data_IF_219192883020
#
_entry.id   IF_219192883020
#
_cell.length_a   1.000
_cell.length_b   1.000
_cell.length_c   1.000
_cell.angle_alpha   90.00
_cell.angle_beta   90.00
_cell.angle_gamma   90.00
#
_symmetry.space_group_name_H-M   'P 1'
#
loop_
_entity.id
_entity.type
_entity.pdbx_description
1 polymer ?
#
# COMPACT_ATOMS: atom_id res chain seq x y z
N UNK A 1 -3.69 0.41 12.77
CA UNK A 1 -2.98 -0.79 12.95
C UNK A 1 -3.52 -1.98 12.11
N UNK A 2 -2.47 -2.67 11.21
CA UNK A 2 -2.97 -3.46 10.24
C UNK A 2 -3.54 -4.55 11.30
N UNK A 3 -4.20 -5.62 10.45
CA UNK A 3 -4.74 -6.99 11.29
C UNK A 3 -3.91 -8.21 10.76
N UNK A 4 -3.65 -9.17 11.24
CA UNK A 4 -2.94 -10.07 10.48
C UNK A 4 -3.62 -11.66 11.19
N UNK A 5 -4.76 -11.96 10.56
CA UNK A 5 -6.03 -12.79 10.95
C UNK A 5 -4.94 -14.51 10.98
N UNK A 6 -3.90 -14.59 9.67
CA UNK A 6 -3.28 -15.99 9.77
C UNK A 6 -2.41 -16.28 10.47
N UNK A 7 -1.76 -15.27 11.32
CA UNK A 7 -0.77 -15.24 12.58
C UNK A 7 -1.20 -16.05 13.73
N UNK A 8 -2.28 -16.58 13.33
CA UNK A 8 -3.25 -16.93 15.36
C UNK A 8 -2.87 -18.54 14.58
N UNK A 9 -1.74 -19.50 15.93
CA UNK A 9 -2.11 -20.28 16.06
C UNK A 9 -3.21 -21.08 15.85
N UNK A 10 -3.36 -22.53 15.50
CA UNK A 10 -4.74 -23.47 15.44
C UNK A 10 -4.05 -24.49 15.53
N UNK A 11 -4.75 -25.44 16.34
CA UNK A 11 -4.00 -27.00 16.71
C UNK A 11 -3.92 -27.78 15.54
N UNK A 12 -4.64 -27.41 14.23
CA UNK A 12 -4.69 -28.26 13.40
C UNK A 12 -3.14 -27.68 12.14
N UNK A 13 -2.84 -26.81 12.70
CA UNK A 13 -1.42 -26.26 11.73
C UNK A 13 -0.37 -27.29 12.04
N UNK A 14 0.20 -27.14 10.50
CA UNK A 14 1.09 -28.22 10.88
C UNK A 14 2.98 -27.38 11.52
N UNK A 15 3.64 -28.36 11.65
CA UNK A 15 4.94 -27.88 12.32
C UNK A 15 5.88 -26.70 11.48
N UNK A 16 5.60 -27.05 9.96
CA UNK A 16 6.61 -25.91 9.32
C UNK A 16 5.35 -25.00 9.11
N UNK A 17 4.38 -25.00 9.21
CA UNK A 17 3.13 -23.46 9.17
C UNK A 17 3.21 -23.06 10.80
N UNK A 18 3.44 -23.48 11.52
CA UNK A 18 3.37 -23.21 13.03
C UNK A 18 4.71 -21.84 13.13
N UNK A 19 5.64 -22.29 12.56
CA UNK A 19 7.53 -22.03 12.57
C UNK A 19 7.37 -20.60 11.27
N UNK A 20 6.79 -20.72 10.46
CA UNK A 20 6.18 -19.61 9.56
C UNK A 20 5.84 -18.88 10.22
N UNK A 21 4.93 -19.36 10.93
CA UNK A 21 4.00 -17.80 11.52
C UNK A 21 4.97 -17.31 12.50
N UNK A 22 5.20 -18.05 13.24
CA UNK A 22 6.22 -17.99 14.46
C UNK A 22 7.45 -16.55 13.88
N UNK A 23 8.09 -16.98 13.19
CA UNK A 23 9.42 -16.36 12.07
C UNK A 23 8.54 -14.78 11.80
N UNK A 24 7.19 -14.72 10.57
CA UNK A 24 6.51 -13.69 10.50
C UNK A 24 6.17 -12.65 11.73
N UNK A 25 5.76 -13.35 12.82
CA UNK A 25 5.39 -12.57 13.97
C UNK A 25 6.33 -11.19 14.40
N UNK A 26 7.91 -12.24 14.49
CA UNK A 26 9.07 -11.58 15.18
C UNK A 26 9.27 -10.68 14.09
N UNK A 27 9.31 -11.18 12.56
CA UNK A 27 9.87 -9.99 11.69
C UNK A 27 9.24 -8.84 11.24
N UNK A 28 7.67 -9.08 11.69
CA UNK A 28 6.68 -7.52 11.96
C UNK A 28 7.08 -6.95 13.05
N UNK A 29 7.38 -7.26 14.36
CA UNK A 29 7.71 -6.83 15.18
C UNK A 29 8.88 -5.52 14.91
N UNK A 30 10.15 -6.87 14.15
CA UNK A 30 11.45 -5.65 13.71
C UNK A 30 10.80 -4.58 13.08
N UNK A 31 10.19 -4.89 11.99
CA UNK A 31 9.84 -3.99 10.81
C UNK A 31 9.35 -2.99 11.43
N UNK A 32 8.35 -3.53 12.51
CA UNK A 32 7.65 -2.11 12.94
C UNK A 32 8.42 -1.11 13.64
N UNK A 33 9.05 -1.58 14.92
CA UNK A 33 9.85 -1.16 15.65
C UNK A 33 11.37 -0.27 14.25
N UNK A 34 11.57 -0.66 13.19
CA UNK A 34 12.66 -0.03 12.51
C UNK A 34 12.15 1.21 11.79
N UNK A 35 11.00 0.85 11.04
CA UNK A 35 9.99 1.59 10.30
C UNK A 35 10.08 3.14 11.34
N UNK A 36 9.75 2.80 12.37
CA UNK A 36 9.27 3.75 13.24
C UNK A 36 10.29 5.03 13.84
N UNK A 37 11.52 3.76 14.03
CA UNK A 37 12.62 4.53 14.49
C UNK A 37 13.66 5.56 13.30
N UNK A 38 13.61 5.11 12.19
CA UNK A 38 13.41 5.24 10.94
C UNK A 38 12.83 6.52 10.51
N UNK A 39 11.63 6.40 10.62
CA UNK A 39 10.78 7.63 10.52
C UNK A 39 10.69 8.79 11.55
N UNK A 40 10.98 8.78 12.43
CA UNK A 40 11.52 9.43 13.96
C UNK A 40 12.73 9.81 13.44
N UNK A 41 14.13 9.58 13.04
CA UNK A 41 15.13 10.43 12.94
C UNK A 41 15.22 10.92 11.41
N UNK A 42 14.28 10.89 10.47
CA UNK A 42 13.99 11.65 9.75
C UNK A 42 13.90 13.05 9.34
N UNK A 43 12.89 13.47 10.38
CA UNK A 43 12.44 14.72 10.80
C UNK A 43 12.55 14.91 12.15
N UNK A 44 12.84 16.06 12.87
CA UNK A 44 12.19 16.33 14.08
C UNK A 44 11.02 16.47 14.33
N UNK A 45 10.89 16.47 16.12
CA UNK A 45 9.08 16.44 16.25
C UNK A 45 8.10 16.16 15.39
N UNK A 46 7.27 14.82 14.78
CA UNK A 46 6.43 14.39 14.26
C UNK A 46 5.31 14.80 15.00
N UNK A 47 4.38 15.68 15.22
CA UNK A 47 3.54 16.09 15.57
C UNK A 47 2.26 15.17 14.85
N UNK A 48 1.71 14.58 15.48
CA UNK A 48 0.27 13.60 14.38
C UNK A 48 -1.13 14.75 14.14
N UNK A 49 -0.89 15.92 14.95
CA UNK A 49 -2.12 16.53 14.18
C UNK A 49 -1.36 17.99 13.38
N UNK A 50 -0.61 17.49 13.06
CA UNK A 50 0.22 18.87 12.33
C UNK A 50 1.07 18.21 10.89
N UNK A 51 1.53 17.45 11.22
CA UNK A 51 2.28 16.69 10.38
C UNK A 51 1.26 15.78 9.31
N UNK A 52 1.48 15.34 7.82
CA UNK A 52 0.95 14.88 7.25
C UNK A 52 2.19 14.05 6.41
N UNK A 53 2.34 12.33 6.35
CA UNK A 53 3.29 11.54 5.95
C UNK A 53 2.95 11.04 4.34
N UNK A 54 3.66 11.08 3.99
CA UNK A 54 2.82 10.62 2.32
C UNK A 54 3.89 9.79 1.45
N UNK A 55 3.58 8.62 0.62
CA UNK A 55 4.70 8.23 0.39
C UNK A 55 4.09 7.81 -1.18
N UNK A 56 5.31 7.46 -2.09
CA UNK A 56 4.85 6.82 -3.35
C UNK A 56 6.13 4.98 -3.24
N UNK A 57 5.16 4.33 -4.03
CA UNK A 57 5.86 2.93 -3.84
C UNK A 57 5.29 2.88 -5.11
N UNK A 58 6.07 1.93 -5.80
CA UNK A 58 6.12 0.73 -7.11
C UNK A 58 6.14 -0.25 -6.52
N UNK A 59 4.80 -1.18 -6.98
CA UNK A 59 4.62 -2.51 -6.25
C UNK A 59 4.71 -3.01 -7.31
N UNK A 60 6.21 -3.73 -7.90
CA UNK A 60 6.50 -4.51 -9.03
C UNK A 60 5.02 -5.43 -8.98
N UNK A 61 4.44 -5.52 -10.45
CA UNK A 61 3.77 -6.55 -10.60
C UNK A 61 2.64 -6.95 -9.89
N UNK A 62 1.98 -5.77 -8.61
CA UNK A 62 1.14 -6.33 -7.84
C UNK A 62 -0.16 -6.70 -8.26
N UNK A 63 -0.66 -7.78 -8.12
CA UNK A 63 -2.00 -8.68 -8.88
C UNK A 63 -1.63 -9.82 -10.27
N UNK A 64 -0.45 -9.96 -10.33
CA UNK A 64 0.44 -10.61 -10.96
C UNK A 64 0.45 -12.30 -10.48
N UNK A 65 -0.58 -13.26 -11.01
CA UNK A 65 -0.54 -14.72 -10.43
C UNK A 65 0.31 -15.60 -11.04
N UNK A 66 0.90 -15.12 -12.44
CA UNK A 66 1.69 -16.34 -13.05
C UNK A 66 2.96 -16.69 -12.50
N UNK A 67 3.28 -16.88 -11.10
CA UNK A 67 4.34 -16.94 -10.36
C UNK A 67 3.65 -17.52 -9.08
N UNK A 68 2.71 -17.53 -8.99
CA UNK A 68 2.05 -18.11 -7.90
C UNK A 68 1.14 -17.13 -6.48
N UNK A 69 1.67 -15.92 -7.32
CA UNK A 69 1.15 -14.47 -5.66
C UNK A 69 2.09 -14.38 -5.17
N UNK A 70 1.51 -12.99 -4.38
CA UNK A 70 1.97 -12.91 -2.76
C UNK A 70 1.44 -14.00 -1.56
N UNK A 71 2.33 -14.53 -0.92
CA UNK A 71 1.58 -15.63 0.18
C UNK A 71 1.05 -14.08 1.32
N UNK A 72 0.48 -15.09 1.99
CA UNK A 72 0.11 -13.79 3.67
C UNK A 72 0.96 -13.34 4.30
N UNK A 73 2.70 -13.64 4.33
CA UNK A 73 3.59 -13.21 4.98
C UNK A 73 4.21 -11.63 4.09
N UNK A 74 3.94 -11.93 2.89
CA UNK A 74 4.79 -10.44 1.59
C UNK A 74 3.77 -9.97 2.06
N UNK A 75 2.32 -10.44 1.96
CA UNK A 75 1.28 -8.99 2.30
C UNK A 75 1.25 -7.96 3.49
N UNK A 76 1.63 -9.34 4.42
CA UNK A 76 1.76 -8.73 6.25
C UNK A 76 2.60 -7.41 6.14
N UNK A 77 3.88 -8.00 5.56
CA UNK A 77 4.71 -7.28 5.00
C UNK A 77 4.34 -5.53 4.48
N UNK A 78 4.05 -5.45 3.21
CA UNK A 78 3.81 -4.40 2.23
C UNK A 78 2.41 -3.87 3.48
N UNK A 79 1.38 -4.45 4.07
CA UNK A 79 0.43 -3.87 4.94
C UNK A 79 1.08 -2.92 6.38
N UNK A 80 2.28 -3.55 6.65
CA UNK A 80 3.15 -2.75 7.88
C UNK A 80 3.74 -1.46 7.43
N UNK A 81 4.32 -1.58 5.99
CA UNK A 81 4.94 -0.98 5.29
C UNK A 81 4.12 0.76 5.09
N UNK A 82 2.82 0.00 4.53
CA UNK A 82 2.00 0.91 4.45
C UNK A 82 1.02 2.40 5.48
N UNK A 83 0.72 1.03 6.76
CA UNK A 83 0.40 1.34 7.59
C UNK A 83 1.39 2.67 8.50
N UNK A 84 2.41 2.60 7.88
CA UNK A 84 3.48 4.01 8.74
C UNK A 84 3.48 5.46 7.93
N UNK A 85 2.42 5.33 7.04
CA UNK A 85 1.72 6.79 6.15
C UNK A 85 0.58 6.90 6.08
N UNK A 86 0.59 8.04 5.70
CA UNK A 86 -1.50 8.90 6.17
C UNK A 86 -2.48 8.79 5.09
N UNK A 87 -0.99 8.40 3.28
CA UNK A 87 -1.10 8.80 2.34
C UNK A 87 -0.01 8.16 1.52
N UNK A 88 -0.58 7.47 0.29
CA UNK A 88 0.01 6.63 -0.18
C UNK A 88 -0.02 6.24 -2.11
N UNK A 89 0.80 7.07 -2.58
CA UNK A 89 0.49 5.98 -4.14
C UNK A 89 1.15 5.18 -4.61
N UNK A 90 0.52 4.29 -5.04
CA UNK A 90 0.81 3.21 -5.21
C UNK A 90 0.95 2.60 -6.66
N UNK A 91 1.74 2.45 -7.20
CA UNK A 91 1.77 2.01 -8.77
C UNK A 91 2.00 1.01 -9.12
N UNK A 92 1.87 0.48 -10.47
CA UNK A 92 2.07 -0.62 -11.18
C UNK A 92 0.57 -1.65 -10.33
N UNK A 93 -0.10 -1.22 -9.83
CA UNK A 93 -1.35 -2.23 -9.42
C UNK A 93 -2.42 -2.38 -10.66
N UNK A 94 -2.39 -4.04 -11.06
CA UNK A 94 -2.92 -4.64 -11.88
C UNK A 94 -4.42 -5.04 -12.29
N UNK A 95 -5.08 -5.33 -12.95
CA UNK A 95 -6.01 -5.46 -13.20
C UNK A 95 -7.04 -6.86 -12.64
N UNK A 96 -5.82 -7.81 -12.45
CA UNK A 96 -6.48 -8.33 -10.62
C UNK A 96 -6.12 -7.88 -9.72
N UNK A 97 -7.41 -6.96 -8.87
CA UNK A 97 -7.81 -6.32 -7.75
C UNK A 97 -7.30 -7.84 -6.35
N UNK A 98 -7.69 -8.56 -6.68
CA UNK A 98 -7.75 -9.70 -5.55
C UNK A 98 -6.55 -9.59 -4.15
N UNK A 99 -5.19 -9.37 -4.73
CA UNK A 99 -4.36 -9.03 -3.99
C UNK A 99 -4.25 -7.66 -3.17
N UNK A 100 -4.87 -6.63 -4.10
CA UNK A 100 -4.82 -5.12 -3.34
C UNK A 100 -6.45 -5.35 -2.31
N UNK A 101 -7.54 -6.52 -3.00
CA UNK A 101 -8.91 -5.94 -1.68
C UNK A 101 -8.31 -7.09 -0.54
N UNK A 102 -7.11 -7.88 -0.45
CA UNK A 102 -6.91 -8.48 0.68
C UNK A 102 -5.87 -7.55 1.39
N UNK A 103 -4.75 -6.64 0.81
CA UNK A 103 -3.85 -5.83 1.55
C UNK A 103 -5.29 -4.99 2.24
N UNK A 104 -6.08 -3.97 1.38
CA UNK A 104 -6.83 -3.12 2.13
C UNK A 104 -7.84 -3.79 3.11
N UNK A 105 -8.35 -4.95 3.16
CA UNK A 105 -8.50 -5.72 4.52
C UNK A 105 -7.53 -6.04 5.34
N UNK A 106 -6.50 -6.15 5.31
CA UNK A 106 -5.23 -6.37 6.02
C UNK A 106 -5.42 -4.72 6.91
N UNK A 107 -5.05 -3.55 5.88
CA UNK A 107 -5.05 -2.36 6.45
C UNK A 107 -6.24 -1.94 7.31
N UNK A 108 -7.59 -2.23 7.26
CA UNK A 108 -8.56 -2.05 7.54
C UNK A 108 -9.45 -1.02 7.45
N UNK A 109 -10.72 -1.13 8.21
CA UNK A 109 -12.09 0.01 7.60
C UNK A 109 -11.53 1.19 7.32
N UNK A 110 -10.78 1.77 8.33
CA UNK A 110 -10.10 3.06 8.25
C UNK A 110 -9.60 3.44 7.02
N UNK A 111 -9.00 2.40 6.13
CA UNK A 111 -8.08 2.94 5.08
C UNK A 111 -9.29 2.59 3.84
N UNK A 112 -9.22 3.76 2.93
CA UNK A 112 -9.71 4.16 1.60
C UNK A 112 -8.69 4.22 0.60
N UNK A 113 -9.27 4.37 -0.83
CA UNK A 113 -8.52 4.61 -2.03
C UNK A 113 -9.29 5.50 -3.53
N UNK A 114 -8.64 5.77 -3.42
CA UNK A 114 -9.22 6.35 -5.20
C UNK A 114 -8.43 5.71 -5.81
N UNK A 115 -8.43 5.40 -7.39
CA UNK A 115 -7.57 4.39 -8.22
C UNK A 115 -7.96 5.72 -9.14
N UNK A 116 -7.25 5.17 -10.27
CA UNK A 116 -7.41 5.48 -11.75
C UNK A 116 -8.36 4.81 -12.54
N UNK A 117 -8.52 4.89 -13.72
CA UNK A 117 -8.91 3.74 -14.93
C UNK A 117 -7.92 3.34 -15.13
N UNK A 118 -7.67 1.63 -15.99
CA UNK A 118 -6.76 1.11 -16.53
C UNK A 118 -6.75 1.81 -17.44
N UNK A 119 -4.99 1.89 -17.94
CA UNK A 119 -4.25 2.02 -18.84
C UNK A 119 -4.72 1.26 -20.27
N UNK A 120 -5.63 1.58 -21.02
CA UNK A 120 -5.72 0.80 -22.20
C UNK A 120 -5.08 1.10 -23.58
N UNK A 121 -4.48 0.03 -23.77
CA UNK A 121 -3.59 -0.44 -25.20
C UNK A 121 -3.02 -1.61 -25.13
N UNK A 122 -2.56 -2.37 -25.93
CA UNK A 122 -1.80 -3.56 -25.82
C UNK A 122 -0.42 -3.46 -25.29
N UNK A 123 -0.07 -2.24 -24.82
CA UNK A 123 1.53 -1.73 -24.04
C UNK A 123 0.81 -1.59 -22.45
N UNK A 124 -0.11 -1.48 -22.05
CA UNK A 124 -0.65 -1.00 -20.81
C UNK A 124 -0.80 -1.87 -19.52
N UNK A 125 -0.58 -3.03 -19.94
CA UNK A 125 -0.50 -4.06 -18.86
C UNK A 125 -1.42 -4.31 -18.17
N UNK A 126 -2.94 -3.42 -18.44
CA UNK A 126 -3.84 -3.35 -17.32
C UNK A 126 -3.64 -2.82 -15.93
N UNK A 127 -2.55 -1.86 -16.07
CA UNK A 127 -1.95 -1.00 -14.91
C UNK A 127 -2.95 0.00 -14.42
N UNK A 128 -2.83 0.46 -13.53
CA UNK A 128 -3.66 1.28 -12.56
C UNK A 128 -2.73 2.20 -11.25
N UNK A 129 -2.64 3.32 -11.24
CA UNK A 129 -2.62 4.06 -9.51
C UNK A 129 -3.75 4.02 -8.61
N UNK A 130 -3.38 3.72 -7.77
CA UNK A 130 -4.17 4.09 -6.36
C UNK A 130 -3.35 4.77 -5.31
N UNK A 131 -4.13 5.77 -5.24
CA UNK A 131 -4.21 6.73 -3.73
C UNK A 131 -4.68 5.95 -2.36
N UNK A 132 -3.87 5.51 -1.65
CA UNK A 132 -4.37 5.04 -0.30
C UNK A 132 -4.19 6.03 0.80
N UNK A 133 -5.21 5.69 1.41
CA UNK A 133 -5.41 6.93 2.10
C UNK A 133 -5.76 6.10 3.76
N UNK A 134 -5.99 6.76 4.90
CA UNK A 134 -6.08 6.47 6.18
C UNK A 134 -7.21 7.87 6.44
N UNK A 135 -8.10 7.02 6.47
CA UNK A 135 -9.72 8.77 6.79
C UNK A 135 -9.61 8.98 8.36
N UNK A 136 -8.75 8.69 9.22
CA UNK A 136 -8.78 9.54 10.26
C UNK A 136 -7.89 10.50 10.25
N UNK A 137 -7.00 10.58 9.20
CA UNK A 137 -6.09 12.09 8.64
C UNK A 137 -6.31 12.67 7.46
N UNK A 138 -6.98 11.35 6.69
CA UNK A 138 -7.33 12.67 4.96
C UNK A 138 -8.69 12.29 4.79
N UNK A 139 -9.05 13.02 4.10
CA UNK A 139 -10.52 13.51 3.57
C UNK A 139 -10.55 13.74 1.71
N UNK A 140 -11.01 12.75 1.46
CA UNK A 140 -11.45 13.00 -0.18
C UNK A 140 -12.58 14.02 -0.42
N UNK A 141 -12.34 15.01 -1.04
CA UNK A 141 -13.42 16.15 -0.95
C UNK A 141 -14.66 15.64 -2.53
N UNK A 142 -14.25 14.47 -3.04
CA UNK A 142 -15.43 14.41 -3.94
C UNK A 142 -14.91 14.75 -5.45
N UNK A 143 -13.82 15.30 -5.75
CA UNK A 143 -13.82 16.21 -6.64
C UNK A 143 -12.11 15.27 -7.29
N UNK A 144 -11.99 14.71 -8.16
CA UNK A 144 -11.10 14.48 -9.00
C UNK A 144 -11.26 15.55 -10.34
N UNK A 145 -10.12 16.03 -10.96
CA UNK A 145 -10.51 17.42 -11.72
C UNK A 145 -8.95 16.11 -12.70
N UNK A 146 -9.73 16.30 -14.22
CA UNK A 146 -9.03 15.87 -15.16
C UNK A 146 -8.11 17.30 -15.78
N UNK A 147 -6.62 17.26 -16.28
CA UNK A 147 -5.78 18.42 -16.63
C UNK A 147 -6.42 18.75 -17.85
N UNK A 148 -7.78 19.43 -18.76
CA UNK A 148 -7.91 19.43 -20.01
C UNK A 148 -7.18 20.82 -20.00
N UNK A 149 -6.11 20.57 -20.98
CA UNK A 149 -5.30 21.62 -21.73
C UNK A 149 -5.94 22.12 -23.04
N UNK A 150 -5.73 23.41 -23.45
CA UNK A 150 -6.04 23.63 -24.63
C UNK A 150 -5.41 23.35 -25.64
N UNK A 151 -5.90 23.27 -27.31
CA UNK A 151 -4.84 22.29 -28.09
C UNK A 151 -4.41 22.95 -28.51
N UNK A 152 -2.94 22.66 -28.69
CA UNK A 152 -1.46 23.27 -29.07
C UNK A 152 -1.01 23.58 -27.73
N UNK A 153 -1.33 23.25 -26.46
CA UNK A 153 -0.73 23.26 -25.54
C UNK A 153 -0.23 21.66 -24.98
N UNK A 154 0.66 22.14 -24.03
CA UNK A 154 1.54 20.39 -23.49
C UNK A 154 1.91 20.86 -22.33
N UNK A 155 1.50 19.47 -21.64
CA UNK A 155 2.22 19.80 -20.05
C UNK A 155 3.57 20.09 -20.08
N UNK A 156 4.44 21.39 -20.02
CA UNK A 156 6.00 21.54 -19.45
C UNK A 156 6.17 21.31 -18.33
N UNK A 157 7.18 20.44 -18.47
CA UNK A 157 7.40 19.47 -17.39
C UNK A 157 8.17 20.49 -16.45
N UNK A 158 7.77 20.91 -14.91
CA UNK A 158 8.28 21.68 -14.13
C UNK A 158 9.40 20.79 -13.55
N UNK A 159 10.53 19.99 -14.23
CA UNK A 159 11.82 20.32 -14.18
C UNK A 159 12.31 21.01 -13.79
N UNK A 160 12.81 21.81 -13.16
CA UNK A 160 14.08 22.85 -12.55
C UNK A 160 14.93 21.70 -12.99
#
# INVERSE_FOLDING_TARGET
MPFYPNLKSRPNDSAILKHKKQRVIANLKLLKSKLLEHIQNSRGQINSTKTVKIATWNLREFGKNNYGGRSFEEIYYIAEIISAFDLIALQEIRGDLTEFNSLKKILGPQWDFLATDVTDGRAGNDERMVFLFNRDVIQFRNIAGELTLKEGQKVKASFG
#
